data_IF_173936174461
#
_entry.id   IF_173936174461
#
_cell.length_a   1.000
_cell.length_b   1.000
_cell.length_c   1.000
_cell.angle_alpha   90.00
_cell.angle_beta   90.00
_cell.angle_gamma   90.00
#
_symmetry.space_group_name_H-M   'P 1'
#
loop_
_entity.id
_entity.type
_entity.pdbx_description
1 polymer ?
#
# COMPACT_ATOMS: atom_id res chain seq x y z
N UNK A 1 12.74 10.93 25.41
CA UNK A 1 12.26 11.80 24.19
C UNK A 1 11.55 10.36 23.00
N UNK A 2 10.72 10.48 22.66
CA UNK A 2 10.65 8.84 21.46
C UNK A 2 9.02 9.21 21.41
N UNK A 3 9.75 10.10 19.81
CA UNK A 3 8.19 10.48 19.06
C UNK A 3 8.24 9.54 17.44
N UNK A 4 6.61 9.93 17.73
CA UNK A 4 6.36 8.49 16.52
C UNK A 4 6.61 8.62 14.48
N UNK A 5 6.86 7.42 14.37
CA UNK A 5 6.96 6.96 13.10
C UNK A 5 6.29 7.21 12.06
N UNK A 6 6.46 7.58 10.79
CA UNK A 6 5.66 7.61 9.48
C UNK A 6 6.19 6.41 8.58
N UNK A 7 5.34 5.91 7.88
CA UNK A 7 5.99 4.65 6.48
C UNK A 7 4.41 4.89 5.58
N UNK A 8 4.69 5.14 4.83
CA UNK A 8 3.85 5.89 3.48
C UNK A 8 4.03 5.16 2.27
N UNK A 9 2.84 4.65 1.34
CA UNK A 9 3.16 4.39 0.21
C UNK A 9 2.68 4.79 -0.44
N UNK A 10 3.05 4.98 -1.83
CA UNK A 10 2.82 6.09 -2.88
C UNK A 10 2.72 5.10 -3.88
N UNK A 11 1.07 5.56 -4.80
CA UNK A 11 1.23 4.73 -6.36
C UNK A 11 0.66 5.88 -6.96
N UNK A 12 2.08 5.70 -8.30
CA UNK A 12 2.09 6.29 -9.25
C UNK A 12 0.65 5.80 -10.28
N UNK A 13 0.06 6.84 -10.42
CA UNK A 13 -0.21 7.37 -11.99
C UNK A 13 1.12 8.57 -12.56
N UNK A 14 1.52 8.08 -14.00
CA UNK A 14 1.20 8.77 -14.58
C UNK A 14 1.77 8.28 -16.39
N UNK A 15 0.82 8.40 -17.31
CA UNK A 15 0.62 8.53 -18.88
C UNK A 15 1.23 9.28 -19.54
N UNK A 16 2.04 9.43 -20.13
CA UNK A 16 3.23 9.99 -21.08
C UNK A 16 3.56 11.32 -21.02
N UNK A 17 4.40 11.55 -22.02
CA UNK A 17 5.69 12.49 -21.56
C UNK A 17 5.18 14.29 -21.95
N UNK A 18 5.29 14.83 -21.20
CA UNK A 18 5.57 16.43 -22.27
C UNK A 18 6.64 17.01 -21.89
N UNK A 19 6.90 17.02 -23.19
CA UNK A 19 8.43 18.11 -23.23
C UNK A 19 8.36 19.35 -22.64
N UNK A 20 9.20 19.43 -21.71
CA UNK A 20 9.99 20.82 -21.33
C UNK A 20 10.52 21.71 -22.62
N UNK A 21 9.64 22.45 -23.15
CA UNK A 21 10.26 23.81 -23.53
C UNK A 21 10.77 25.24 -23.03
N UNK A 22 11.48 25.49 -22.16
CA UNK A 22 11.92 26.94 -21.41
C UNK A 22 11.82 27.73 -22.18
N UNK A 23 10.77 28.89 -21.91
CA UNK A 23 10.48 30.08 -22.11
C UNK A 23 10.57 31.55 -21.28
N UNK A 24 10.40 31.85 -20.60
CA UNK A 24 10.37 33.17 -19.94
C UNK A 24 9.30 34.29 -20.51
N UNK A 25 8.02 34.48 -20.27
CA UNK A 25 7.41 35.32 -20.94
C UNK A 25 6.60 36.51 -19.56
N UNK A 26 6.92 37.71 -19.74
CA UNK A 26 6.53 38.78 -18.53
C UNK A 26 5.28 38.76 -18.92
N UNK A 27 4.59 39.32 -18.20
CA UNK A 27 2.98 39.84 -17.62
C UNK A 27 2.81 41.14 -18.52
N UNK A 28 1.79 41.26 -19.44
CA UNK A 28 1.45 42.64 -19.57
C UNK A 28 -0.05 42.67 -20.00
N UNK A 29 -0.80 43.41 -20.14
CA UNK A 29 -2.57 43.61 -19.80
C UNK A 29 -3.21 43.49 -21.19
N UNK A 30 -4.19 43.05 -20.89
CA UNK A 30 -5.91 43.07 -21.56
C UNK A 30 -6.11 44.81 -22.78
N UNK A 31 -6.62 44.93 -23.54
CA UNK A 31 -7.81 44.09 -24.03
C UNK A 31 -8.31 43.52 -25.38
N UNK A 32 -9.89 42.40 -25.33
CA UNK A 32 -10.64 42.61 -26.05
C UNK A 32 -10.70 42.72 -27.75
N UNK A 33 -10.83 41.93 -28.60
CA UNK A 33 -11.94 41.89 -30.07
C UNK A 33 -12.82 40.65 -30.42
N UNK A 34 -13.80 40.96 -30.61
CA UNK A 34 -14.87 39.89 -31.06
C UNK A 34 -14.60 39.22 -32.39
N UNK A 35 -15.44 38.19 -32.26
CA UNK A 35 -16.19 37.39 -33.54
C UNK A 35 -15.37 37.26 -35.37
N UNK A 36 -15.40 36.07 -35.42
CA UNK A 36 -15.70 35.91 -36.69
C UNK A 36 -15.71 33.91 -36.71
N UNK A 37 -17.30 34.06 -37.46
CA UNK A 37 -17.72 32.28 -38.01
C UNK A 37 -17.48 32.19 -39.44
N UNK A 38 -16.46 31.20 -39.54
CA UNK A 38 -16.57 30.80 -40.76
C UNK A 38 -16.23 29.34 -41.03
N UNK A 39 -17.30 28.39 -41.60
CA UNK A 39 -17.80 26.68 -42.16
C UNK A 39 -17.03 27.24 -43.57
N UNK A 40 -15.92 25.99 -43.84
CA UNK A 40 -16.25 25.33 -45.15
C UNK A 40 -15.22 23.83 -45.23
N UNK A 41 -16.06 22.33 -45.55
CA UNK A 41 -16.66 22.26 -46.82
C UNK A 41 -14.80 21.83 -47.75
N UNK A 42 -14.95 19.91 -47.14
CA UNK A 42 -14.49 19.19 -48.62
C UNK A 42 -13.02 18.45 -47.59
N UNK A 43 -13.50 16.97 -47.59
CA UNK A 43 -13.22 16.34 -48.69
C UNK A 43 -11.78 15.62 -48.63
N UNK A 44 -10.93 14.60 -48.22
CA UNK A 44 -10.65 13.39 -48.35
C UNK A 44 -10.64 12.09 -47.56
N UNK A 45 -11.37 10.86 -47.91
CA UNK A 45 -11.29 9.85 -47.22
C UNK A 45 -10.18 8.97 -48.02
N UNK A 46 -9.33 8.23 -47.58
CA UNK A 46 -7.92 7.34 -47.69
C UNK A 46 -8.23 6.08 -47.04
N UNK A 47 -9.38 5.16 -46.98
CA UNK A 47 -9.28 3.26 -46.67
C UNK A 47 -8.02 2.86 -47.44
N UNK A 48 -6.99 2.45 -46.84
CA UNK A 48 -6.58 1.15 -46.79
C UNK A 48 -6.98 0.27 -46.73
N UNK A 49 -6.94 -1.11 -47.62
CA UNK A 49 -7.54 -2.53 -47.52
C UNK A 49 -7.06 -3.15 -46.58
N UNK A 50 -7.93 -4.40 -45.68
CA UNK A 50 -7.18 -5.71 -45.63
C UNK A 50 -7.30 -6.68 -46.44
N UNK A 51 -6.20 -7.50 -46.19
CA UNK A 51 -6.34 -8.45 -46.75
C UNK A 51 -6.16 -9.38 -45.94
N UNK A 52 -6.86 -10.65 -45.53
CA UNK A 52 -6.96 -11.54 -44.66
C UNK A 52 -6.58 -13.08 -46.33
N UNK A 53 -5.42 -13.28 -45.93
CA UNK A 53 -5.57 -15.21 -46.33
C UNK A 53 -5.27 -16.17 -45.26
N UNK A 54 -5.70 -17.15 -45.09
CA UNK A 54 -5.52 -18.21 -44.22
C UNK A 54 -4.89 -19.31 -44.86
N UNK A 55 -4.38 -20.72 -44.29
CA UNK A 55 -3.40 -21.62 -44.15
C UNK A 55 -3.66 -22.80 -45.34
N UNK A 56 -3.16 -23.11 -46.11
CA UNK A 56 -2.59 -24.30 -46.59
C UNK A 56 -1.26 -24.93 -47.03
N UNK A 57 -1.24 -26.36 -46.33
CA UNK A 57 -0.41 -27.40 -46.69
C UNK A 57 0.62 -27.39 -47.85
N UNK A 58 2.07 -27.53 -47.97
CA UNK A 58 2.74 -28.41 -48.81
C UNK A 58 3.85 -29.04 -48.20
N UNK A 59 3.52 -30.36 -48.40
CA UNK A 59 4.68 -31.00 -48.03
C UNK A 59 5.69 -31.97 -48.93
N UNK A 60 6.84 -32.39 -48.92
CA UNK A 60 7.71 -32.91 -49.33
C UNK A 60 8.17 -32.78 -50.43
N UNK A 61 9.24 -32.67 -51.43
CA UNK A 61 10.35 -33.79 -51.25
C UNK A 61 11.82 -33.53 -51.85
N UNK A 62 12.80 -34.35 -51.21
CA UNK A 62 14.25 -34.41 -51.50
C UNK A 62 15.21 -33.96 -51.00
N UNK A 63 16.32 -34.33 -50.58
CA UNK A 63 17.45 -35.30 -50.92
C UNK A 63 17.91 -35.91 -49.52
N UNK A 64 18.44 -37.25 -49.03
CA UNK A 64 18.59 -38.27 -48.39
C UNK A 64 20.50 -37.78 -48.22
N UNK A 65 20.76 -38.18 -47.62
CA UNK A 65 22.05 -38.61 -47.29
C UNK A 65 22.92 -38.33 -45.64
N UNK A 66 23.32 -38.74 -45.27
CA UNK A 66 23.88 -39.94 -44.34
C UNK A 66 24.83 -40.08 -43.02
N UNK A 67 24.16 -40.25 -42.29
CA UNK A 67 25.21 -41.12 -41.21
C UNK A 67 26.05 -39.91 -39.98
N UNK A 68 25.76 -40.01 -38.76
CA UNK A 68 26.07 -40.41 -37.18
C UNK A 68 27.47 -40.47 -37.58
N UNK A 69 28.00 -39.88 -35.98
CA UNK A 69 29.30 -40.48 -35.63
C UNK A 69 28.97 -40.00 -34.50
N UNK A 70 28.77 -41.42 -33.70
CA UNK A 70 29.11 -41.41 -31.97
C UNK A 70 30.20 -40.57 -31.79
N UNK A 71 29.90 -39.38 -30.12
CA UNK A 71 30.33 -38.80 -29.31
C UNK A 71 30.40 -39.89 -28.48
N UNK A 72 30.71 -40.02 -27.38
CA UNK A 72 30.17 -41.01 -26.05
C UNK A 72 29.83 -39.48 -25.04
N UNK A 73 28.41 -40.40 -24.59
CA UNK A 73 27.68 -39.43 -23.83
C UNK A 73 28.36 -39.69 -22.82
N UNK A 74 29.11 -38.45 -21.88
CA UNK A 74 29.78 -38.53 -20.76
C UNK A 74 28.30 -38.34 -19.63
N UNK A 75 28.47 -39.32 -18.87
CA UNK A 75 27.12 -39.34 -17.41
C UNK A 75 27.59 -38.11 -16.72
N UNK A 76 27.18 -36.79 -17.29
CA UNK A 76 27.09 -36.14 -16.03
C UNK A 76 25.13 -36.10 -15.42
N UNK A 77 25.49 -36.61 -14.15
CA UNK A 77 24.45 -36.52 -13.64
C UNK A 77 23.87 -34.68 -13.65
N UNK A 78 22.75 -34.88 -13.73
CA UNK A 78 22.42 -33.38 -13.62
C UNK A 78 22.34 -32.93 -12.01
N UNK A 79 23.14 -31.98 -11.96
CA UNK A 79 23.39 -31.22 -10.96
C UNK A 79 22.11 -30.73 -10.21
N UNK A 80 21.69 -31.40 -9.93
CA UNK A 80 20.21 -30.81 -8.83
C UNK A 80 20.48 -29.54 -8.89
N UNK A 81 19.73 -28.47 -8.95
CA UNK A 81 19.67 -26.96 -8.48
C UNK A 81 19.18 -26.81 -7.20
N UNK A 82 20.09 -26.42 -6.40
CA UNK A 82 19.69 -26.15 -5.17
C UNK A 82 18.21 -26.59 -4.85
N UNK A 83 17.27 -26.91 -4.67
CA UNK A 83 15.37 -26.76 -4.84
C UNK A 83 15.76 -25.30 -4.02
N UNK A 84 14.99 -24.30 -4.46
CA UNK A 84 14.74 -23.33 -4.10
C UNK A 84 13.63 -23.32 -2.98
N UNK A 85 14.43 -23.37 -1.62
CA UNK A 85 13.62 -23.07 -0.35
C UNK A 85 13.04 -22.18 -0.14
N UNK A 86 11.36 -22.49 -0.17
CA UNK A 86 9.92 -21.19 -0.11
C UNK A 86 9.68 -20.77 1.27
N UNK A 87 9.81 -21.37 2.21
CA UNK A 87 9.63 -21.09 3.43
C UNK A 87 11.01 -21.30 4.19
N UNK A 88 10.69 -20.39 5.27
CA UNK A 88 11.42 -20.22 6.24
C UNK A 88 10.96 -20.94 7.91
N UNK A 89 11.80 -21.27 8.90
CA UNK A 89 11.44 -21.61 9.62
C UNK A 89 11.28 -20.14 10.60
N UNK A 90 12.45 -19.16 10.57
CA UNK A 90 12.37 -17.91 11.69
C UNK A 90 11.10 -17.36 11.28
N UNK A 91 9.68 -17.50 11.95
CA UNK A 91 8.57 -16.71 12.20
C UNK A 91 8.60 -15.17 12.56
N UNK A 92 9.95 -14.90 13.45
CA UNK A 92 10.27 -13.43 14.00
C UNK A 92 10.25 -12.81 13.29
N UNK A 93 9.56 -11.40 12.98
CA UNK A 93 9.96 -10.58 12.10
C UNK A 93 11.37 -9.85 12.30
N UNK A 94 11.47 -10.14 13.33
CA UNK A 94 12.91 -8.76 14.06
C UNK A 94 14.33 -9.97 13.94
N UNK A 95 14.45 -10.91 13.39
CA UNK A 95 15.10 -11.78 13.11
C UNK A 95 16.29 -12.17 11.70
N UNK A 96 14.60 -11.43 11.18
CA UNK A 96 15.12 -11.65 9.13
C UNK A 96 16.21 -10.41 9.08
N UNK A 97 16.78 -10.89 7.97
CA UNK A 97 17.68 -10.57 7.70
C UNK A 97 18.05 -11.03 6.12
N UNK A 98 19.55 -10.76 5.58
CA UNK A 98 19.45 -10.71 3.81
C UNK A 98 19.87 -12.42 3.73
N UNK A 99 19.98 -13.05 4.87
CA UNK A 99 19.60 -14.42 4.76
C UNK A 99 18.30 -15.18 3.98
N UNK A 100 17.30 -14.44 4.72
CA UNK A 100 16.05 -15.21 4.62
C UNK A 100 15.49 -14.29 3.15
N UNK A 101 16.40 -13.61 2.55
CA UNK A 101 15.18 -13.19 1.63
C UNK A 101 14.86 -13.95 0.29
N UNK A 102 13.76 -13.83 0.14
CA UNK A 102 12.75 -14.41 -0.82
C UNK A 102 12.13 -15.56 0.12
N UNK A 103 12.69 -15.76 1.21
CA UNK A 103 11.85 -17.24 2.00
C UNK A 103 10.42 -16.23 2.20
N UNK A 104 9.37 -17.32 2.62
CA UNK A 104 7.63 -17.20 3.00
C UNK A 104 7.77 -17.46 4.92
N UNK A 105 8.12 -16.25 5.59
CA UNK A 105 7.34 -16.64 7.14
C UNK A 105 6.16 -16.97 7.10
N UNK A 106 5.92 -17.76 8.34
CA UNK A 106 4.27 -17.43 8.42
C UNK A 106 3.66 -16.82 9.68
N UNK A 107 2.81 -16.40 9.56
CA UNK A 107 2.13 -15.36 10.27
C UNK A 107 1.02 -16.53 11.30
N UNK A 108 1.24 -16.29 12.49
CA UNK A 108 0.06 -17.26 13.39
C UNK A 108 -1.36 -16.23 13.01
N UNK A 109 -2.28 -16.84 13.14
CA UNK A 109 -3.96 -16.58 12.81
C UNK A 109 -4.32 -15.79 13.77
N UNK A 110 -3.88 -16.12 14.85
CA UNK A 110 -3.68 -14.63 16.36
C UNK A 110 -3.38 -13.59 16.17
N UNK A 111 -2.14 -13.56 15.76
CA UNK A 111 -0.91 -12.44 15.29
C UNK A 111 -1.96 -11.74 13.62
N UNK A 112 -2.42 -12.30 12.76
CA UNK A 112 -3.25 -11.36 11.86
C UNK A 112 -4.73 -11.33 12.31
N UNK A 113 -5.48 -11.62 13.31
CA UNK A 113 -6.42 -11.13 13.97
C UNK A 113 -5.78 -10.01 14.65
N UNK A 114 -5.31 -10.22 15.48
CA UNK A 114 -4.43 -8.90 16.67
C UNK A 114 -4.19 -7.55 15.27
N UNK A 115 -3.09 -8.00 14.96
CA UNK A 115 -2.22 -7.23 14.08
C UNK A 115 -2.72 -6.42 12.87
N UNK A 116 -3.92 -7.13 12.02
CA UNK A 116 -4.62 -6.86 10.72
C UNK A 116 -5.74 -7.39 10.66
N UNK A 117 -6.74 -6.57 11.68
CA UNK A 117 -8.35 -6.42 11.45
C UNK A 117 -8.34 -5.64 10.31
N UNK A 118 -7.68 -4.98 9.27
CA UNK A 118 -7.98 -4.54 8.56
C UNK A 118 -6.04 -3.94 7.95
N UNK A 119 -6.41 -4.20 6.44
CA UNK A 119 -5.62 -3.31 5.74
C UNK A 119 -4.38 -4.65 5.18
N UNK A 120 -4.82 -5.81 5.13
CA UNK A 120 -4.24 -6.86 4.23
C UNK A 120 -4.85 -6.23 2.82
N UNK A 121 -4.17 -6.50 1.97
CA UNK A 121 -4.77 -6.52 0.31
C UNK A 121 -5.92 -7.31 0.43
N UNK A 122 -7.10 -7.04 -0.41
CA UNK A 122 -8.18 -8.44 -0.56
C UNK A 122 -7.78 -9.26 -1.38
N UNK A 123 -6.81 -9.08 -2.43
CA UNK A 123 -6.24 -10.78 -2.79
C UNK A 123 -5.25 -11.54 -1.71
N UNK A 124 -4.53 -10.81 -1.37
CA UNK A 124 -3.76 -11.72 -0.08
C UNK A 124 -4.91 -12.13 0.80
N UNK A 125 -5.63 -11.33 1.40
CA UNK A 125 -6.66 -12.04 1.74
C UNK A 125 -7.60 -13.27 1.40
N UNK A 126 -7.71 -13.39 0.13
CA UNK A 126 -8.53 -14.59 -0.51
C UNK A 126 -7.15 -15.34 -0.35
N UNK A 127 -5.86 -15.05 -0.85
CA UNK A 127 -4.65 -16.21 -1.08
C UNK A 127 -5.10 -16.82 0.83
N UNK A 128 -4.45 -16.45 1.78
CA UNK A 128 -5.14 -16.46 2.89
C UNK A 128 -6.15 -17.47 3.30
N UNK A 129 -7.01 -16.94 3.00
CA UNK A 129 -8.56 -17.83 3.45
C UNK A 129 -8.45 -19.34 2.26
N UNK A 130 -8.32 -19.31 1.41
CA UNK A 130 -7.90 -20.61 0.35
C UNK A 130 -6.96 -21.48 0.88
N UNK A 131 -5.35 -20.75 1.06
CA UNK A 131 -4.80 -21.56 1.64
C UNK A 131 -4.67 -22.06 2.96
N UNK A 132 -5.36 -21.52 4.03
CA UNK A 132 -5.71 -21.76 5.60
C UNK A 132 -4.12 -21.35 5.88
N UNK A 133 -3.66 -20.14 5.55
CA UNK A 133 -2.07 -20.17 6.46
C UNK A 133 -1.74 -18.65 5.76
N UNK A 134 -1.08 -17.79 6.52
CA UNK A 134 -0.71 -16.86 5.96
C UNK A 134 0.51 -16.95 6.03
N UNK A 135 1.83 -17.09 4.67
CA UNK A 135 2.69 -16.82 4.04
C UNK A 135 2.93 -15.39 3.79
N UNK A 136 4.04 -14.82 4.35
CA UNK A 136 4.45 -13.58 3.43
C UNK A 136 5.82 -13.27 3.09
N UNK A 137 6.11 -13.45 2.18
CA UNK A 137 7.73 -12.91 1.86
C UNK A 137 8.56 -11.94 2.02
N UNK A 138 9.51 -12.31 2.53
CA UNK A 138 10.33 -11.71 2.93
C UNK A 138 11.35 -10.74 1.79
N UNK A 139 11.40 -9.53 1.75
CA UNK A 139 12.05 -8.97 0.36
C UNK A 139 13.06 -7.57 0.56
N UNK A 140 14.09 -7.39 0.30
CA UNK A 140 14.99 -6.52 0.29
C UNK A 140 14.60 -4.66 0.63
N UNK A 141 13.52 -4.48 0.25
CA UNK A 141 12.78 -3.13 0.75
C UNK A 141 12.36 -3.39 2.16
N UNK A 142 11.47 -4.36 2.57
CA UNK A 142 11.02 -4.75 4.17
C UNK A 142 12.70 -4.61 4.94
N UNK A 143 13.44 -5.16 4.38
CA UNK A 143 14.68 -5.74 5.40
C UNK A 143 15.78 -4.48 5.56
N UNK A 144 15.83 -3.86 4.41
CA UNK A 144 16.31 -2.49 4.68
C UNK A 144 15.47 -0.99 5.46
N UNK A 145 14.07 -1.33 5.21
CA UNK A 145 13.27 -0.49 6.49
C UNK A 145 13.37 -0.96 7.80
N UNK A 146 13.36 -2.41 7.99
CA UNK A 146 13.47 -2.93 9.46
C UNK A 146 14.85 -2.60 9.77
N UNK A 147 15.95 -2.86 9.19
CA UNK A 147 17.36 -2.05 9.60
C UNK A 147 17.54 -0.68 10.23
N UNK A 148 16.53 0.26 8.83
CA UNK A 148 16.30 1.81 9.75
C UNK A 148 15.64 1.58 10.67
N UNK A 149 14.65 0.87 11.01
CA UNK A 149 13.92 1.13 12.32
C UNK A 149 14.60 0.59 13.60
N UNK A 150 14.97 -0.76 13.24
CA UNK A 150 16.39 -0.92 14.63
C UNK A 150 17.35 0.11 14.98
N UNK A 151 17.57 1.04 14.20
CA UNK A 151 18.86 2.04 14.36
C UNK A 151 17.80 3.01 14.67
N UNK A 152 17.14 3.86 14.93
CA UNK A 152 16.75 5.37 15.13
C UNK A 152 16.97 4.96 16.26
N UNK A 153 17.18 6.42 16.32
CA UNK A 153 17.24 7.37 18.02
C UNK A 153 16.23 7.70 18.09
N UNK A 154 15.49 7.42 18.54
CA UNK A 154 14.01 8.13 19.58
C UNK A 154 13.74 9.73 19.71
N UNK A 155 15.53 10.16 20.45
CA UNK A 155 15.79 11.35 20.72
C UNK A 155 15.28 12.46 19.59
N UNK A 156 15.86 12.23 18.30
CA UNK A 156 15.44 12.63 17.07
C UNK A 156 13.83 13.19 16.74
N UNK A 157 13.70 13.95 16.06
CA UNK A 157 12.50 13.82 15.26
C UNK A 157 11.55 12.79 14.47
N UNK A 158 10.49 12.73 14.73
CA UNK A 158 9.94 11.42 13.75
C UNK A 158 10.84 11.20 12.45
N UNK A 159 11.24 10.19 12.01
CA UNK A 159 11.69 10.13 10.65
C UNK A 159 10.45 9.93 9.60
N UNK A 160 11.01 10.44 8.87
CA UNK A 160 9.76 9.50 7.33
C UNK A 160 9.94 9.22 6.51
N UNK A 161 9.62 7.71 5.62
CA UNK A 161 10.14 6.77 4.88
C UNK A 161 8.17 6.52 4.10
N UNK A 162 9.34 6.91 2.64
CA UNK A 162 8.19 6.66 1.58
C UNK A 162 8.10 5.48 0.85
N UNK A 163 7.54 4.85 0.88
CA UNK A 163 7.78 2.64 -0.34
C UNK A 163 6.74 3.60 -1.64
N UNK A 164 7.57 3.43 -2.41
CA UNK A 164 7.42 4.09 -3.61
C UNK A 164 7.95 3.16 -5.02
N UNK A 165 7.28 2.61 -5.97
CA UNK A 165 6.64 1.94 -7.14
C UNK A 165 5.91 1.12 -8.06
N UNK A 166 6.25 0.82 -8.98
CA UNK A 166 5.52 0.66 -9.70
C UNK A 166 4.01 -0.23 -9.35
N UNK A 167 2.89 -0.71 -10.16
CA UNK A 167 1.51 -0.91 -9.67
C UNK A 167 1.95 -2.11 -9.57
N UNK A 168 1.78 -2.70 -8.53
CA UNK A 168 1.55 -4.41 -8.20
C UNK A 168 2.98 -5.22 -7.35
N UNK A 169 4.18 -4.13 -7.13
CA UNK A 169 5.45 -4.39 -6.77
C UNK A 169 5.10 -4.75 -5.46
N UNK A 170 3.85 -4.88 -4.65
CA UNK A 170 4.18 -5.22 -3.51
C UNK A 170 4.37 -4.17 -2.24
N UNK A 171 4.25 -2.88 -2.49
CA UNK A 171 4.32 -2.17 -1.33
C UNK A 171 3.69 -2.52 0.02
N UNK A 172 2.28 -2.47 -0.61
CA UNK A 172 1.77 -2.33 0.29
C UNK A 172 2.05 -4.16 1.79
N UNK A 173 2.25 -4.76 0.91
CA UNK A 173 2.98 -6.42 1.80
C UNK A 173 4.01 -5.94 2.58
N UNK A 174 4.64 -5.00 1.87
CA UNK A 174 6.05 -4.43 2.45
C UNK A 174 5.92 -3.61 3.58
N UNK A 175 4.85 -3.11 3.33
CA UNK A 175 4.48 -2.19 4.62
C UNK A 175 3.56 -2.88 5.59
N UNK A 176 2.79 -3.98 5.71
CA UNK A 176 2.46 -4.75 6.45
C UNK A 176 3.58 -5.68 7.29
N UNK A 177 4.49 -6.03 6.26
CA UNK A 177 5.60 -6.64 7.53
C UNK A 177 6.15 -6.11 8.41
N UNK A 178 6.77 -4.65 8.00
CA UNK A 178 7.00 -3.64 9.02
C UNK A 178 5.89 -3.49 10.02
N UNK A 179 4.43 -3.47 10.12
CA UNK A 179 3.69 -3.39 10.78
C UNK A 179 3.69 -4.49 11.68
N UNK A 180 3.86 -5.80 11.11
CA UNK A 180 3.86 -6.98 12.15
C UNK A 180 4.76 -6.96 13.14
N UNK A 181 6.45 -6.51 12.24
CA UNK A 181 7.46 -6.41 13.09
C UNK A 181 7.50 -5.38 14.30
N UNK A 182 6.63 -4.35 14.05
CA UNK A 182 6.51 -2.85 15.20
C UNK A 182 5.41 -3.82 16.19
N UNK A 183 4.77 -4.49 16.03
CA UNK A 183 3.80 -5.16 17.11
C UNK A 183 4.35 -6.52 17.43
N UNK A 184 5.43 -7.01 17.16
CA UNK A 184 5.76 -7.71 17.81
C UNK A 184 6.60 -6.96 19.54
N UNK A 185 7.02 -5.94 18.91
CA UNK A 185 8.37 -4.73 19.67
C UNK A 185 7.73 -4.37 20.77
N UNK A 186 6.20 -4.22 20.59
CA UNK A 186 4.84 -3.55 21.66
C UNK A 186 5.00 -2.62 21.21
N UNK A 187 4.76 -1.95 20.34
CA UNK A 187 4.60 -0.65 19.20
C UNK A 187 3.16 -0.35 19.54
N UNK A 188 2.84 0.99 19.70
CA UNK A 188 1.48 1.46 19.10
C UNK A 188 1.51 1.89 17.77
N UNK A 189 0.16 1.17 16.65
CA UNK A 189 0.30 1.00 15.58
C UNK A 189 -1.16 1.30 15.27
N UNK A 190 -0.72 3.20 14.58
CA UNK A 190 -1.52 3.84 13.62
C UNK A 190 -1.66 3.28 11.91
N UNK A 191 -2.42 2.96 11.55
CA UNK A 191 -2.51 1.57 10.66
C UNK A 191 -4.10 2.31 9.81
N UNK A 192 -3.87 2.86 8.70
CA UNK A 192 -4.60 3.34 7.77
C UNK A 192 -4.30 3.11 6.71
N UNK A 193 -5.32 1.54 5.53
CA UNK A 193 -5.01 0.25 5.24
C UNK A 193 -5.42 1.41 3.92
N UNK A 194 -6.22 2.10 3.70
CA UNK A 194 -5.93 2.58 2.23
C UNK A 194 -6.78 4.43 2.52
N UNK A 195 -5.67 5.59 2.45
CA UNK A 195 -6.43 6.70 2.11
C UNK A 195 -7.21 7.31 1.39
N UNK A 196 -7.17 6.68 0.23
CA UNK A 196 -8.20 6.89 -0.78
C UNK A 196 -9.69 6.73 -0.62
N UNK A 197 -10.10 6.03 0.10
CA UNK A 197 -11.45 5.79 0.63
C UNK A 197 -11.85 6.99 1.34
N UNK A 198 -10.63 7.44 1.88
CA UNK A 198 -11.52 8.74 2.99
C UNK A 198 -11.74 9.68 1.75
N UNK A 199 -11.51 9.64 0.34
CA UNK A 199 -11.31 10.82 -0.41
C UNK A 199 -12.56 10.92 -1.57
N UNK A 200 -12.91 9.60 -1.65
CA UNK A 200 -13.41 8.88 -2.62
C UNK A 200 -14.85 8.30 -1.99
N UNK A 201 -15.91 8.02 -2.58
CA UNK A 201 -17.23 7.41 -2.68
C UNK A 201 -17.83 7.02 -1.33
N UNK A 202 -17.68 8.48 -0.44
CA UNK A 202 -18.28 8.63 0.88
C UNK A 202 -19.76 8.17 0.26
N UNK A 203 -20.31 7.80 1.23
CA UNK A 203 -22.14 8.14 1.26
C UNK A 203 -22.69 9.11 1.98
N UNK A 204 -21.99 8.95 3.35
CA UNK A 204 -22.98 10.20 4.20
C UNK A 204 -21.18 10.88 4.90
N UNK A 205 -21.58 12.36 4.13
CA UNK A 205 -21.02 13.82 4.16
C UNK A 205 -21.66 14.46 5.25
N UNK A 206 -21.33 15.05 6.08
CA UNK A 206 -22.27 15.28 7.20
C UNK A 206 -21.51 17.11 7.16
N UNK A 207 -21.50 17.94 7.47
CA UNK A 207 -21.06 19.37 7.93
C UNK A 207 -20.77 18.95 10.06
N UNK A 208 -19.24 19.09 9.92
CA UNK A 208 -18.84 19.44 11.67
C UNK A 208 -19.88 20.11 12.44
N UNK A 209 -20.30 19.39 13.48
CA UNK A 209 -20.68 20.82 14.71
C UNK A 209 -19.42 20.98 15.16
N UNK A 210 -18.05 21.26 15.39
CA UNK A 210 -17.27 21.74 16.09
C UNK A 210 -16.45 22.38 14.93
N UNK A 211 -16.21 22.34 13.09
CA UNK A 211 -15.93 23.38 12.47
C UNK A 211 -16.80 23.41 11.55
N UNK A 212 -17.54 24.01 11.26
CA UNK A 212 -18.72 24.52 10.12
C UNK A 212 -18.17 24.44 8.82
N UNK A 213 -16.89 24.73 8.58
CA UNK A 213 -16.16 24.59 7.33
C UNK A 213 -15.65 23.12 7.10
N UNK A 214 -15.72 22.44 8.07
CA UNK A 214 -15.31 20.58 7.97
C UNK A 214 -16.09 20.06 7.38
N UNK A 215 -16.36 18.80 6.50
CA UNK A 215 -17.29 17.65 6.58
C UNK A 215 -16.32 16.39 7.42
N UNK A 216 -17.56 15.58 7.89
CA UNK A 216 -17.43 14.69 8.87
C UNK A 216 -17.90 13.25 8.58
N UNK A 217 -17.20 12.23 8.49
CA UNK A 217 -16.88 11.18 8.10
C UNK A 217 -17.15 10.10 9.08
N UNK A 218 -18.74 9.67 9.35
CA UNK A 218 -18.86 9.01 10.38
C UNK A 218 -19.22 7.53 9.99
N UNK A 219 -19.14 7.20 8.93
CA UNK A 219 -19.04 5.43 8.64
C UNK A 219 -17.78 5.09 8.88
N UNK A 220 -16.59 5.89 7.74
CA UNK A 220 -14.96 5.73 7.58
C UNK A 220 -14.15 5.48 9.36
N UNK A 221 -14.75 6.71 10.03
CA UNK A 221 -14.57 7.09 11.27
C UNK A 221 -14.51 5.94 12.37
N UNK A 222 -16.01 5.59 12.70
CA UNK A 222 -16.51 4.66 12.97
C UNK A 222 -15.63 3.11 12.97
N UNK A 223 -15.86 2.92 11.52
CA UNK A 223 -15.26 1.19 11.18
C UNK A 223 -13.50 1.56 11.65
N UNK A 224 -12.76 2.76 11.39
CA UNK A 224 -11.14 2.69 12.04
C UNK A 224 -11.04 2.91 13.30
N UNK A 225 -12.29 2.77 14.07
CA UNK A 225 -12.18 3.48 15.64
C UNK A 225 -11.95 1.66 15.58
N UNK A 226 -13.28 1.17 15.03
CA UNK A 226 -13.10 -0.41 15.54
C UNK A 226 -12.04 -1.32 15.14
N UNK A 227 -11.21 -1.26 14.45
CA UNK A 227 -10.47 -1.96 13.65
C UNK A 227 -9.07 -1.43 14.93
N UNK A 228 -8.94 0.04 15.06
CA UNK A 228 -7.59 0.54 16.06
C UNK A 228 -8.06 -0.18 17.60
N UNK A 229 -9.45 -0.10 18.07
CA UNK A 229 -9.55 -0.66 19.33
C UNK A 229 -9.05 -2.28 18.97
N UNK A 230 -9.40 -3.14 18.38
CA UNK A 230 -9.07 -4.15 18.45
C UNK A 230 -7.03 -4.66 17.96
N UNK A 231 -6.43 -3.84 17.26
CA UNK A 231 -5.16 -3.63 17.17
C UNK A 231 -4.32 -3.35 19.01
N UNK A 232 -4.95 -2.19 19.26
CA UNK A 232 -4.12 -1.35 20.78
C UNK A 232 -4.58 -1.49 21.60
N UNK A 233 -5.68 -2.56 21.93
CA UNK A 233 -6.12 -3.04 23.53
C UNK A 233 -5.65 -2.61 24.44
N UNK A 234 -4.40 -3.06 24.43
CA UNK A 234 -3.03 -2.89 25.80
C UNK A 234 -2.71 -1.47 25.60
N UNK A 235 -2.85 -0.63 25.40
CA UNK A 235 -2.35 0.68 25.47
C UNK A 235 -3.74 1.62 25.61
N UNK A 236 -4.70 1.06 25.30
CA UNK A 236 -5.85 2.34 25.27
C UNK A 236 -6.00 2.91 26.93
N UNK A 237 -5.84 0.84 27.69
CA UNK A 237 -6.44 1.71 29.09
C UNK A 237 -4.95 2.05 29.85
N UNK A 238 -3.73 2.25 29.17
CA UNK A 238 -2.59 2.72 29.72
C UNK A 238 -2.65 4.50 29.67
N UNK A 239 -2.93 5.11 28.53
CA UNK A 239 -2.91 6.05 28.06
C UNK A 239 -4.39 6.56 28.68
N UNK A 240 -3.86 7.91 29.57
CA UNK A 240 -4.97 8.51 29.88
C UNK A 240 -5.14 10.20 28.88
N UNK A 241 -6.70 10.59 28.44
CA UNK A 241 -6.62 11.91 27.63
C UNK A 241 -6.09 13.23 28.86
N UNK A 242 -5.48 14.35 28.20
CA UNK A 242 -4.89 15.23 29.38
C UNK A 242 -5.80 16.58 29.16
N UNK A 243 -6.70 16.18 28.22
CA UNK A 243 -7.78 17.61 27.94
C UNK A 243 -9.13 16.98 28.19
N UNK A 244 -10.09 17.81 28.60
CA UNK A 244 -11.66 17.72 28.68
C UNK A 244 -11.89 17.71 27.26
N UNK A 245 -13.18 16.42 26.97
CA UNK A 245 -13.68 16.69 25.85
C UNK A 245 -15.17 16.79 25.70
N UNK A 246 -16.06 17.64 25.17
CA UNK A 246 -17.33 17.78 25.09
C UNK A 246 -18.03 17.44 24.18
N UNK A 247 -18.96 16.32 24.33
CA UNK A 247 -19.27 15.83 23.53
C UNK A 247 -20.33 16.24 22.89
N UNK A 248 -21.44 16.76 23.45
CA UNK A 248 -22.92 16.94 23.80
C UNK A 248 -22.82 17.85 25.20
N UNK A 249 -24.15 18.76 24.86
CA UNK A 249 -24.25 19.57 26.48
C UNK A 249 -24.43 18.31 27.31
N UNK A 250 -24.92 17.32 27.36
CA UNK A 250 -24.98 16.18 28.59
C UNK A 250 -23.90 15.62 28.97
N UNK A 251 -22.50 15.40 27.83
CA UNK A 251 -21.77 14.23 28.08
C UNK A 251 -20.10 14.67 28.00
N UNK A 252 -19.30 14.70 28.42
CA UNK A 252 -18.17 14.73 28.37
C UNK A 252 -17.13 13.71 29.31
N UNK A 253 -15.69 13.72 28.45
CA UNK A 253 -14.99 12.93 29.13
C UNK A 253 -13.96 13.89 29.77
N UNK A 254 -14.03 13.84 31.38
CA UNK A 254 -13.35 14.07 31.76
C UNK A 254 -11.68 14.23 31.72
N UNK A 255 -10.08 14.85 32.16
CA UNK A 255 -9.52 14.85 32.38
C UNK A 255 -8.64 13.81 32.64
N UNK A 256 -7.95 12.56 32.56
CA UNK A 256 -7.62 11.72 32.94
C UNK A 256 -8.19 10.06 32.88
N UNK A 257 -9.13 10.37 31.88
CA UNK A 257 -10.16 9.10 31.39
C UNK A 257 -8.95 8.35 30.64
N UNK A 258 -9.41 7.00 30.56
CA UNK A 258 -8.38 6.58 29.64
C UNK A 258 -8.82 6.55 28.01
N UNK A 259 -8.30 6.33 27.25
CA UNK A 259 -7.93 7.29 25.70
C UNK A 259 -9.46 5.47 25.10
N UNK A 260 -9.46 4.49 25.33
CA UNK A 260 -10.41 3.55 25.27
C UNK A 260 -11.78 4.23 25.57
N UNK A 261 -12.17 5.07 26.46
CA UNK A 261 -13.58 5.91 27.04
C UNK A 261 -14.06 6.64 25.63
N UNK A 262 -12.97 7.33 25.05
CA UNK A 262 -13.15 8.16 24.12
C UNK A 262 -13.43 7.18 22.87
N UNK A 263 -12.51 6.22 22.41
CA UNK A 263 -12.74 4.92 21.31
C UNK A 263 -14.14 4.94 21.37
N UNK A 264 -14.49 4.34 22.31
CA UNK A 264 -15.81 3.75 22.53
C UNK A 264 -17.10 4.22 22.44
N UNK A 265 -17.12 5.50 22.81
CA UNK A 265 -18.11 6.67 22.75
C UNK A 265 -18.15 6.87 21.03
N UNK A 266 -16.73 7.31 20.40
CA UNK A 266 -16.75 7.15 18.68
C UNK A 266 -17.27 5.90 18.38
N UNK A 267 -17.30 4.89 18.58
CA UNK A 267 -17.72 3.54 18.34
C UNK A 267 -19.10 3.65 18.17
N UNK A 268 -19.81 3.83 19.72
CA UNK A 268 -21.00 3.75 20.13
C UNK A 268 -21.98 5.19 19.69
N UNK A 269 -21.37 5.98 19.51
CA UNK A 269 -22.13 7.27 19.03
C UNK A 269 -21.19 8.10 17.42
N UNK A 270 -21.78 7.07 16.53
CA UNK A 270 -21.31 7.49 15.05
C UNK A 270 -21.25 8.65 14.38
N UNK A 271 -22.00 9.47 14.76
CA UNK A 271 -22.53 11.06 14.44
C UNK A 271 -21.05 11.79 15.03
N UNK A 272 -20.24 11.48 15.85
CA UNK A 272 -19.39 12.05 16.66
C UNK A 272 -17.96 11.45 16.60
N UNK A 273 -17.95 10.29 15.51
CA UNK A 273 -16.70 9.06 15.27
C UNK A 273 -15.61 10.10 15.03
N UNK A 274 -15.84 11.37 13.96
CA UNK A 274 -14.89 11.67 13.49
C UNK A 274 -14.09 12.79 14.13
N UNK A 275 -14.81 13.75 15.00
CA UNK A 275 -14.23 14.09 16.46
C UNK A 275 -13.57 13.11 17.22
N UNK A 276 -13.62 12.37 17.55
CA UNK A 276 -13.09 11.04 18.27
C UNK A 276 -11.82 10.28 17.64
N UNK A 277 -12.02 10.43 16.26
CA UNK A 277 -10.40 10.05 15.87
C UNK A 277 -9.53 11.50 15.99
N UNK A 278 -10.25 12.39 15.19
CA UNK A 278 -9.51 13.37 15.29
C UNK A 278 -8.71 14.05 17.50
N UNK A 279 -9.63 13.44 18.04
CA UNK A 279 -9.28 13.58 19.50
C UNK A 279 -7.96 12.20 19.47
N UNK A 280 -8.02 11.54 19.30
CA UNK A 280 -7.21 10.06 19.58
C UNK A 280 -6.04 10.71 18.83
N UNK A 281 -5.98 11.25 17.39
CA UNK A 281 -5.00 11.52 16.82
C UNK A 281 -3.63 12.63 17.62
N UNK A 282 -5.17 13.64 17.80
CA UNK A 282 -3.77 14.73 19.04
C UNK A 282 -3.36 14.26 20.10
N UNK A 283 -3.98 13.42 20.82
CA UNK A 283 -3.61 13.12 21.91
C UNK A 283 -2.71 11.75 22.12
N UNK A 284 -2.81 10.95 20.94
CA UNK A 284 -1.02 9.89 20.40
C UNK A 284 0.08 10.98 20.05
N UNK A 285 -0.31 11.97 19.68
CA UNK A 285 0.91 12.73 19.00
C UNK A 285 1.28 14.11 20.32
N UNK A 286 0.68 13.97 21.06
CA UNK A 286 1.55 14.46 22.59
C UNK A 286 2.04 13.87 23.10
N UNK A 287 1.53 12.77 23.36
CA UNK A 287 1.68 11.74 24.27
C UNK A 287 3.08 11.06 24.02
N UNK A 288 3.09 11.10 22.58
CA UNK A 288 4.41 10.00 22.26
C UNK A 288 5.77 11.54 22.37
N UNK A 289 5.54 12.44 22.67
CA UNK A 289 6.73 13.70 22.93
C UNK A 289 6.78 12.57 24.37
N UNK A 290 6.31 12.36 25.24
CA UNK A 290 6.69 11.83 26.28
C UNK A 290 7.59 10.88 26.41
N UNK A 291 7.20 10.42 25.80
CA UNK A 291 7.97 8.79 25.90
C UNK A 291 7.39 7.85 26.72
N UNK A 292 6.36 7.87 26.56
CA UNK A 292 5.55 6.38 27.32
C UNK A 292 5.50 5.21 26.77
N UNK A 293 5.06 5.35 25.23
CA UNK A 293 5.29 4.63 23.97
C UNK A 293 5.93 4.83 22.84
N UNK A 294 6.22 3.89 22.28
CA UNK A 294 6.61 4.09 20.70
C UNK A 294 5.57 4.09 19.77
N UNK A 295 5.26 5.27 19.30
CA UNK A 295 4.24 5.38 17.96
C UNK A 295 4.64 4.82 16.58
N UNK A 296 4.14 3.98 15.85
CA UNK A 296 3.91 3.74 14.31
C UNK A 296 2.94 4.58 13.80
N UNK A 297 3.27 5.57 12.61
CA UNK A 297 2.05 5.83 11.63
C UNK A 297 2.29 4.99 10.38
N UNK A 298 1.53 4.03 10.04
CA UNK A 298 1.79 3.31 9.08
C UNK A 298 0.28 3.94 7.97
N UNK A 299 0.27 4.42 6.79
CA UNK A 299 -0.59 4.77 5.66
C UNK A 299 -0.18 4.37 4.50
N UNK A 300 -1.49 3.63 3.96
CA UNK A 300 -0.91 3.53 2.81
C UNK A 300 -2.00 4.50 1.99
N UNK A 301 -1.77 4.65 0.47
CA UNK A 301 -2.02 5.29 -0.34
C UNK A 301 -2.09 7.01 0.01
N UNK A 302 -1.14 7.57 0.79
CA UNK A 302 -1.10 8.95 0.82
C UNK A 302 -0.99 9.97 0.27
N UNK A 303 -0.63 9.59 -0.81
CA UNK A 303 -0.69 10.74 -2.24
C UNK A 303 -2.52 11.31 -2.11
N UNK A 304 -3.03 10.16 -1.67
CA UNK A 304 -4.58 10.78 -1.85
C UNK A 304 -4.79 11.62 -0.51
N UNK A 305 -3.75 12.17 0.39
CA UNK A 305 -4.32 13.63 1.65
C UNK A 305 -4.10 14.63 0.82
N UNK A 306 -2.66 14.30 0.12
CA UNK A 306 -2.64 16.11 -1.39
C UNK A 306 -3.13 16.33 -2.83
N UNK A 307 -3.91 14.80 -2.61
CA UNK A 307 -4.41 14.90 -4.26
C UNK A 307 -5.76 15.78 -4.55
N UNK A 308 -6.80 15.19 -5.40
CA UNK A 308 -7.99 16.00 -5.49
C UNK A 308 -9.17 14.88 -4.79
N UNK A 309 -10.14 15.74 -4.48
CA UNK A 309 -11.09 14.89 -4.23
C UNK A 309 -12.66 14.45 -5.48
N UNK A 310 -13.06 13.25 -5.26
CA UNK A 310 -14.26 13.30 -5.85
C UNK A 310 -15.50 13.61 -5.48
N UNK A 311 -15.39 14.30 -3.81
CA UNK A 311 -16.74 14.60 -3.25
C UNK A 311 -16.94 15.54 -3.18
N UNK A 312 -18.68 15.79 -3.15
CA UNK A 312 -19.04 17.06 -3.78
C UNK A 312 -19.98 17.37 -2.57
N UNK A 313 -20.28 18.87 -2.31
CA UNK A 313 -21.13 19.55 -1.56
C UNK A 313 -22.90 19.25 -2.60
N UNK A 314 -24.02 19.50 -2.12
CA UNK A 314 -25.21 19.94 -2.44
C UNK A 314 -25.50 20.09 -3.56
N UNK A 315 -24.88 21.47 -3.54
CA UNK A 315 -24.25 22.35 -4.76
C UNK A 315 -23.97 21.93 -5.38
N UNK A 316 -23.31 20.66 -5.82
CA UNK A 316 -22.66 20.20 -6.48
C UNK A 316 -21.01 20.78 -6.90
N UNK A 317 -20.74 21.56 -5.67
CA UNK A 317 -19.28 22.15 -6.31
C UNK A 317 -18.32 21.34 -5.31
N UNK A 318 -16.86 21.07 -5.84
CA UNK A 318 -15.82 20.10 -5.90
C UNK A 318 -15.80 19.94 -4.01
N UNK A 319 -15.13 19.84 -3.28
CA UNK A 319 -14.56 19.31 -1.53
C UNK A 319 -13.10 19.30 -2.23
N UNK A 320 -12.39 20.32 -1.04
CA UNK A 320 -10.50 20.39 -0.80
C UNK A 320 -10.63 19.08 0.04
N UNK A 321 -9.76 18.63 -0.10
CA UNK A 321 -8.53 17.60 0.95
C UNK A 321 -8.97 18.09 2.97
N UNK A 322 -8.44 19.38 2.40
CA UNK A 322 -8.45 20.46 3.83
C UNK A 322 -9.52 20.57 4.24
N UNK A 323 -11.31 20.29 3.61
CA UNK A 323 -12.42 20.29 3.92
C UNK A 323 -12.57 19.27 5.16
N UNK A 324 -12.31 17.70 4.45
CA UNK A 324 -12.54 16.89 5.27
C UNK A 324 -11.70 16.73 6.23
N UNK A 325 -12.37 16.60 7.56
CA UNK A 325 -12.02 16.61 9.04
C UNK A 325 -10.89 15.41 8.92
N UNK A 326 -11.24 14.01 8.71
CA UNK A 326 -9.93 12.90 8.80
C UNK A 326 -9.19 13.27 7.93
N UNK A 327 -8.98 13.71 7.06
CA UNK A 327 -7.73 14.30 6.15
C UNK A 327 -7.14 15.29 6.98
N UNK A 328 -7.71 16.44 6.76
CA UNK A 328 -7.03 17.52 7.57
C UNK A 328 -6.36 16.62 9.47
N UNK A 329 -6.92 16.19 10.09
CA UNK A 329 -6.28 15.41 11.20
C UNK A 329 -5.04 14.54 11.10
N UNK A 330 -5.29 13.65 9.52
CA UNK A 330 -3.98 12.78 9.27
C UNK A 330 -3.42 13.60 9.06
N UNK A 331 -3.01 14.70 8.54
CA UNK A 331 -2.17 15.70 7.74
C UNK A 331 -1.34 16.33 8.91
N UNK A 332 -1.93 16.49 10.26
CA UNK A 332 -1.27 17.19 11.27
C UNK A 332 -0.32 15.77 11.48
N UNK A 333 -0.94 14.87 11.96
CA UNK A 333 0.19 13.49 12.02
C UNK A 333 1.49 13.64 11.37
N UNK A 334 1.75 13.63 9.57
CA UNK A 334 2.28 13.53 9.32
C UNK A 334 3.50 14.72 9.46
N UNK A 335 3.07 15.86 10.07
CA UNK A 335 3.93 16.64 9.91
C UNK A 335 4.85 16.61 11.38
N UNK A 336 6.34 16.72 11.15
CA UNK A 336 7.16 16.75 12.35
C UNK A 336 7.33 18.83 12.76
N UNK A 337 7.19 18.62 13.91
CA UNK A 337 6.92 19.82 14.52
C UNK A 337 8.26 21.04 14.03
N UNK A 338 9.03 20.65 12.99
CA UNK A 338 9.51 21.62 11.88
C UNK A 338 9.36 22.73 11.83
N UNK A 339 9.27 24.04 12.19
CA UNK A 339 8.74 25.22 11.38
C UNK A 339 9.82 25.26 10.27
N UNK A 340 9.53 24.89 8.93
CA UNK A 340 10.30 24.69 7.48
C UNK A 340 9.18 24.38 6.47
N UNK A 341 9.12 25.18 5.36
CA UNK A 341 8.18 25.01 4.18
C UNK A 341 9.01 23.85 3.75
N UNK A 342 7.99 22.53 3.56
CA UNK A 342 7.50 21.04 2.73
C UNK A 342 6.93 20.25 3.82
N UNK A 343 5.33 19.75 2.92
CA UNK A 343 4.89 19.46 3.82
C UNK A 343 4.89 17.53 4.08
N UNK A 344 6.04 17.33 3.07
CA UNK A 344 6.56 16.14 3.29
C UNK A 344 7.95 16.00 3.60
N UNK A 345 8.78 16.57 2.88
CA UNK A 345 10.62 16.95 3.27
C UNK A 345 10.84 16.96 4.58
N UNK A 346 12.15 16.68 5.20
CA UNK A 346 12.83 15.71 4.45
C UNK A 346 12.18 14.08 4.44
N UNK A 347 12.17 13.34 3.86
CA UNK A 347 12.22 11.76 4.28
C UNK A 347 12.88 11.13 3.25
N UNK A 348 12.56 9.85 3.70
CA UNK A 348 13.81 8.87 3.32
C UNK A 348 12.79 7.76 1.78
N UNK A 349 13.11 8.34 0.57
CA UNK A 349 12.59 7.01 -0.73
C UNK A 349 12.91 5.68 -0.34
N UNK A 350 12.12 4.52 -0.44
CA UNK A 350 12.80 3.69 -0.44
C UNK A 350 12.13 3.17 -1.76
N UNK A 351 12.54 2.63 -2.64
CA UNK A 351 12.15 1.96 -4.07
C UNK A 351 11.69 0.27 -3.99
N UNK A 352 10.28 -0.11 -4.21
CA UNK A 352 9.57 -1.34 -4.26
C UNK A 352 9.36 -1.66 -5.34
N UNK A 353 10.90 -2.59 -6.00
CA UNK A 353 10.89 -3.14 -7.80
C UNK A 353 10.31 -4.49 -7.66
N UNK A 354 9.96 -5.43 -9.16
CA UNK A 354 9.61 -6.46 -8.98
C UNK A 354 10.31 -7.53 -8.77
N UNK A 355 10.27 -8.85 -9.11
CA UNK A 355 10.72 -9.68 -8.03
C UNK A 355 11.99 -9.98 -8.86
N UNK A 356 13.20 -9.98 -8.32
CA UNK A 356 14.34 -10.74 -8.30
C UNK A 356 13.82 -11.96 -9.11
N UNK A 357 15.04 -12.51 -10.02
CA UNK A 357 15.11 -14.21 -10.04
C UNK A 357 14.90 -15.29 -9.06
N UNK A 358 15.52 -15.02 -7.88
CA UNK A 358 15.50 -16.20 -6.75
C UNK A 358 13.50 -15.87 -5.54
N UNK A 359 13.31 -14.43 -5.64
CA UNK A 359 11.87 -14.22 -5.08
C UNK A 359 11.25 -14.53 -6.39
N UNK A 360 11.26 -14.87 -7.31
CA UNK A 360 10.71 -15.52 -8.24
C UNK A 360 10.40 -17.00 -8.34
N UNK A 361 11.32 -17.55 -8.71
CA UNK A 361 11.67 -18.80 -7.92
C UNK A 361 11.02 -19.28 -6.75
N UNK A 362 11.38 -18.98 -5.75
CA UNK A 362 10.67 -18.90 -4.33
C UNK A 362 9.01 -18.73 -4.67
N UNK A 363 8.69 -17.91 -5.40
CA UNK A 363 7.42 -17.54 -5.02
C UNK A 363 6.39 -18.67 -6.27
N UNK A 364 7.30 -19.12 -6.93
CA UNK A 364 6.84 -20.16 -7.53
C UNK A 364 6.51 -21.48 -6.74
N UNK A 365 7.91 -21.68 -6.04
CA UNK A 365 7.72 -23.20 -5.52
C UNK A 365 6.76 -23.10 -3.89
N UNK A 366 6.78 -22.19 -3.62
CA UNK A 366 5.53 -21.86 -2.66
C UNK A 366 4.20 -21.63 -3.58
N UNK A 367 4.11 -21.48 -4.52
CA UNK A 367 2.73 -22.03 -5.04
C UNK A 367 2.27 -23.65 -5.13
N UNK A 368 4.00 -23.98 -6.17
CA UNK A 368 3.46 -25.79 -5.87
C UNK A 368 3.78 -26.27 -4.92
N UNK A 369 4.03 -25.87 -3.68
CA UNK A 369 4.01 -26.44 -2.49
C UNK A 369 2.59 -26.63 -1.65
N UNK A 370 2.10 -25.67 -2.31
CA UNK A 370 0.38 -25.90 -1.85
C UNK A 370 -0.46 -25.97 -2.45
N UNK A 371 -0.39 -26.88 -3.80
CA UNK A 371 -0.88 -27.07 -5.00
C UNK A 371 -1.33 -26.20 -5.54
N UNK A 372 -1.67 -24.94 -5.54
CA UNK A 372 -2.22 -23.79 -6.36
C UNK A 372 -2.16 -23.92 -7.66
N UNK A 373 -1.04 -24.40 -8.35
CA UNK A 373 -0.63 -24.42 -9.48
C UNK A 373 -1.16 -25.83 -10.05
N UNK A 374 -2.10 -26.39 -10.66
CA UNK A 374 -2.92 -26.87 -11.54
C UNK A 374 -2.73 -28.04 -12.69
N UNK A 375 -2.30 -27.03 -13.24
CA UNK A 375 -1.97 -26.99 -14.82
C UNK A 375 -0.96 -27.86 -15.15
N UNK A 376 -0.52 -29.03 -15.57
CA UNK A 376 0.64 -30.34 -15.67
C UNK A 376 2.00 -29.78 -16.25
N UNK A 377 1.89 -28.38 -16.93
CA UNK A 377 3.01 -27.91 -17.41
C UNK A 377 3.12 -26.52 -16.88
N UNK A 378 2.76 -26.01 -15.52
CA UNK A 378 2.78 -25.09 -15.02
C UNK A 378 3.95 -25.18 -13.88
N UNK A 379 4.13 -26.77 -13.66
CA UNK A 379 5.70 -26.83 -12.84
C UNK A 379 7.38 -27.21 -14.16
N UNK A 380 7.29 -27.02 -15.06
CA UNK A 380 8.15 -27.29 -15.88
C UNK A 380 9.20 -26.06 -15.93
N UNK A 381 9.90 -26.58 -16.11
CA UNK A 381 10.78 -25.17 -16.84
C UNK A 381 10.72 -24.08 -18.18
N UNK A 382 9.73 -24.51 -18.98
CA UNK A 382 9.31 -23.90 -19.97
C UNK A 382 7.66 -22.69 -19.42
N UNK A 383 6.83 -23.77 -18.45
CA UNK A 383 6.28 -23.29 -18.27
C UNK A 383 6.27 -21.55 -17.18
N UNK A 384 7.35 -22.10 -16.42
CA UNK A 384 8.00 -20.96 -15.36
C UNK A 384 8.51 -19.61 -16.41
N UNK A 385 9.30 -19.98 -17.34
CA UNK A 385 10.07 -18.90 -18.41
C UNK A 385 8.48 -18.39 -19.27
N UNK A 386 7.39 -19.42 -19.05
CA UNK A 386 6.24 -18.29 -19.86
C UNK A 386 5.77 -17.34 -18.69
N UNK A 387 5.46 -18.21 -17.70
CA UNK A 387 5.28 -17.17 -16.63
C UNK A 387 5.96 -16.03 -16.08
N UNK A 388 7.45 -16.03 -16.09
CA UNK A 388 8.13 -14.77 -16.23
C UNK A 388 8.05 -14.23 -17.15
N UNK A 389 7.66 -14.23 -18.46
CA UNK A 389 7.61 -13.06 -19.02
C UNK A 389 6.41 -12.50 -18.98
N UNK A 390 5.03 -13.06 -19.08
CA UNK A 390 4.06 -12.79 -19.29
C UNK A 390 3.93 -11.60 -17.95
N UNK A 391 4.41 -12.76 -16.87
CA UNK A 391 4.14 -11.21 -15.69
C UNK A 391 5.02 -10.26 -15.68
N UNK A 392 6.44 -10.33 -16.33
CA UNK A 392 7.69 -9.46 -16.07
C UNK A 392 8.12 -9.52 -14.48
N UNK A 393 8.09 -10.26 -13.98
CA UNK A 393 8.39 -10.74 -12.14
C UNK A 393 7.61 -9.58 -11.33
N UNK A 394 6.54 -9.61 -12.08
CA UNK A 394 5.72 -8.48 -11.58
C UNK A 394 4.72 -9.25 -10.24
N UNK A 395 4.37 -8.77 -9.21
CA UNK A 395 3.81 -9.84 -8.20
C UNK A 395 2.36 -9.71 -8.50
N UNK A 396 1.82 -8.78 -8.46
CA UNK A 396 0.31 -8.70 -9.00
C UNK A 396 0.29 -9.49 -10.07
N UNK A 397 0.57 -9.03 -10.84
CA UNK A 397 0.21 -10.37 -12.68
C UNK A 397 0.96 -11.47 -12.31
N UNK A 398 1.45 -11.99 -11.31
CA UNK A 398 2.04 -13.48 -11.21
C UNK A 398 0.97 -13.66 -10.94
N UNK A 399 0.54 -13.39 -9.41
CA UNK A 399 -0.79 -13.92 -8.43
C UNK A 399 -1.87 -14.45 -9.57
N UNK A 400 -2.51 -13.16 -10.22
CA UNK A 400 -3.23 -12.67 -11.53
C UNK A 400 -3.14 -14.30 -11.84
N UNK A 401 -2.07 -14.42 -13.15
CA UNK A 401 -1.63 -15.66 -14.17
C UNK A 401 -1.76 -17.17 -13.12
N UNK A 402 -1.12 -16.67 -12.07
CA UNK A 402 -1.30 -18.20 -10.99
C UNK A 402 -2.60 -18.13 -10.66
N UNK A 403 -3.54 -17.68 -10.99
CA UNK A 403 -5.24 -17.78 -10.01
C UNK A 403 -5.82 -18.41 -10.32
N UNK A 404 -5.37 -18.63 -12.15
CA UNK A 404 -6.66 -19.39 -12.98
C UNK A 404 -6.30 -20.44 -13.92
N UNK A 405 -4.94 -21.07 -13.28
CA UNK A 405 -4.10 -22.25 -14.06
C UNK A 405 -4.34 -23.35 -13.07
#
# INVERSE_FOLDING_TARGET
>A
MTRAFYAVAGRALWSRPLAVCVSRLVWRSSPRLTSARMMLKGITRLISRIHKLDPGRFLHMGTQASQSIAAHLDNQVPVESPRAISRTIENDPAKHGDQHEGQHYNISPQDLKTVFPHGLPPRFAMQVKTLSEACLMVRKPALELLHYLKNTNFAYPAVRYLLYGEKGTGKTLSLCHVIHFCAKQDWLILHIPDAHLWVKNCQDLLQSNYNKQRFDQPLEASTWLKNFKTTNERFLNQIKVQEKYVWNKRESTEKGSPLGEVVEQGITRVRNATDAVGIVLKELKRQSSLGIFHLLVAVDGINALWGRTTLKREDKSPIAPEELALVHNLRKMTKNDWEGFDALDPFIPILVSNYNPKEFESCIQYYLENNWLQHEKAPTEEGKKELLFLSNANPSLLERHCAYL
#
